data_IF_800382551249
#
_entry.id   IF_800382551249
#
_cell.length_a   1.000
_cell.length_b   1.000
_cell.length_c   1.000
_cell.angle_alpha   90.00
_cell.angle_beta   90.00
_cell.angle_gamma   90.00
#
_symmetry.space_group_name_H-M   'P 1'
#
loop_
_entity.id
_entity.type
_entity.pdbx_description
1 polymer ?
#
# COMPACT_ATOMS: atom_id res chain seq x y z
N UNK A 1 -0.11 -2.43 4.89
CA UNK A 1 -0.52 -1.99 3.64
C UNK A 1 0.44 -1.99 2.61
N UNK A 2 1.44 -1.12 2.46
CA UNK A 2 2.56 -0.84 1.58
C UNK A 2 3.30 -2.24 1.14
N UNK A 3 3.62 -3.31 2.17
CA UNK A 3 3.99 -4.67 1.06
C UNK A 3 3.03 -4.77 -0.30
N UNK A 4 1.52 -4.99 0.28
CA UNK A 4 0.83 -5.47 -0.66
C UNK A 4 0.39 -4.28 -2.39
N UNK A 5 0.81 -2.96 -1.51
CA UNK A 5 0.55 -2.07 -2.82
C UNK A 5 1.93 -2.23 -3.66
N UNK A 6 3.38 -2.78 -3.29
CA UNK A 6 4.12 -2.57 -4.00
C UNK A 6 4.12 -4.10 -4.43
N UNK A 7 3.64 -4.97 -3.98
CA UNK A 7 3.70 -6.06 -4.68
C UNK A 7 2.96 -5.70 -5.86
N UNK A 8 1.52 -5.09 -6.00
CA UNK A 8 0.77 -4.77 -7.32
C UNK A 8 1.66 -3.98 -8.38
N UNK A 9 2.82 -3.02 -7.24
CA UNK A 9 3.02 -2.09 -8.31
C UNK A 9 4.37 -2.99 -9.44
N UNK A 10 4.79 -3.97 -8.59
CA UNK A 10 5.89 -5.07 -9.49
C UNK A 10 5.02 -5.66 -10.40
N UNK A 11 3.89 -6.07 -10.09
CA UNK A 11 3.04 -6.78 -11.29
C UNK A 11 2.64 -5.54 -12.03
N UNK A 12 2.50 -4.57 -12.02
CA UNK A 12 1.91 -3.49 -13.10
C UNK A 12 3.30 -2.54 -13.57
N UNK A 13 4.46 -3.63 -13.50
CA UNK A 13 5.62 -2.82 -14.38
C UNK A 13 6.71 -2.15 -13.44
N UNK A 14 6.19 -2.11 -12.14
CA UNK A 14 7.52 -1.35 -11.50
C UNK A 14 8.60 -2.46 -11.21
N UNK A 15 9.74 -1.82 -10.81
CA UNK A 15 10.98 -2.54 -10.63
C UNK A 15 11.72 -1.95 -9.32
N UNK A 16 12.34 -3.00 -8.57
CA UNK A 16 12.57 -2.49 -7.45
C UNK A 16 13.35 -0.81 -7.65
N UNK A 17 14.25 -0.78 -8.57
CA UNK A 17 14.96 0.40 -9.03
C UNK A 17 13.64 1.66 -9.35
N UNK A 18 12.67 1.27 -9.91
CA UNK A 18 11.98 2.44 -9.89
C UNK A 18 11.81 3.55 -9.17
N UNK A 19 12.38 4.75 -9.94
CA UNK A 19 12.77 6.06 -9.03
C UNK A 19 11.92 6.97 -8.99
N UNK A 20 10.84 7.31 -7.67
CA UNK A 20 9.88 8.76 -7.58
C UNK A 20 10.52 9.61 -6.42
N UNK A 21 10.29 10.80 -6.38
CA UNK A 21 10.80 12.10 -5.97
C UNK A 21 9.78 11.85 -4.22
N UNK A 22 10.91 11.94 -3.64
CA UNK A 22 10.32 12.06 -2.14
C UNK A 22 10.34 13.32 -1.22
N UNK A 23 9.61 13.46 -1.18
CA UNK A 23 9.55 15.32 -1.00
C UNK A 23 8.56 15.60 -0.31
N UNK A 24 7.86 16.96 0.53
CA UNK A 24 6.48 17.41 0.87
C UNK A 24 6.08 17.33 -0.39
N UNK A 25 4.79 16.69 -0.06
CA UNK A 25 3.85 16.72 -1.47
C UNK A 25 2.44 17.07 -0.94
N UNK A 26 1.70 17.71 -1.83
CA UNK A 26 -0.01 18.00 -1.75
C UNK A 26 -0.14 17.18 -2.75
N UNK A 27 -1.21 16.89 -2.68
CA UNK A 27 -1.95 15.72 -3.53
C UNK A 27 -3.69 16.85 -3.90
N UNK A 28 -3.73 17.09 -5.25
CA UNK A 28 -4.76 17.31 -5.52
C UNK A 28 -5.81 15.95 -5.76
N UNK A 29 -7.08 16.34 -5.89
CA UNK A 29 -7.69 14.92 -5.90
C UNK A 29 -9.30 15.42 -6.63
N UNK A 30 -9.21 15.39 -7.58
CA UNK A 30 -10.23 15.37 -8.72
C UNK A 30 -11.62 15.30 -8.55
N UNK A 31 -11.99 14.18 -7.54
CA UNK A 31 -12.70 13.12 -8.07
C UNK A 31 -13.78 13.33 -6.46
N UNK A 32 -13.41 14.59 -5.84
CA UNK A 32 -14.23 14.52 -4.17
C UNK A 32 -14.52 16.04 -3.95
N UNK A 33 -14.71 16.69 -5.06
CA UNK A 33 -15.11 18.12 -5.44
C UNK A 33 -13.87 19.33 -5.27
N UNK A 34 -13.62 20.31 -6.04
CA UNK A 34 -12.87 21.19 -6.22
C UNK A 34 -11.63 21.68 -5.56
N UNK A 35 -11.92 21.62 -4.17
CA UNK A 35 -10.58 21.63 -3.23
C UNK A 35 -10.26 20.39 -2.22
N UNK A 36 -10.60 19.42 -2.36
CA UNK A 36 -10.41 18.12 -1.74
C UNK A 36 -8.39 18.39 -1.82
N UNK A 37 -7.96 18.72 -1.28
CA UNK A 37 -6.48 18.79 -1.27
C UNK A 37 -5.68 17.34 0.23
N UNK A 38 -4.86 16.59 -0.17
CA UNK A 38 -4.05 15.40 0.53
C UNK A 38 -2.85 15.93 0.58
N UNK A 39 -2.76 15.90 1.91
CA UNK A 39 -1.16 16.33 2.99
C UNK A 39 -0.45 15.49 3.60
N UNK A 40 -0.25 14.06 2.79
CA UNK A 40 0.32 13.12 3.88
C UNK A 40 1.93 14.08 4.14
N UNK A 41 2.27 13.11 5.67
CA UNK A 41 3.86 13.28 5.82
C UNK A 41 4.72 12.31 6.24
N UNK A 42 5.77 12.25 5.51
CA UNK A 42 7.11 10.97 6.66
C UNK A 42 6.78 11.43 7.83
N UNK A 43 7.34 10.23 8.61
CA UNK A 43 8.03 10.19 10.04
C UNK A 43 9.42 10.91 10.28
N UNK A 44 8.66 12.01 11.41
CA UNK A 44 9.00 13.27 11.53
C UNK A 44 9.17 14.45 10.64
N UNK A 45 8.94 14.32 9.20
CA UNK A 45 8.98 15.19 8.30
C UNK A 45 10.15 15.40 7.42
N UNK A 46 10.71 13.62 7.80
CA UNK A 46 12.40 13.44 7.24
C UNK A 46 11.94 13.38 5.51
N UNK A 47 12.22 14.01 4.41
CA UNK A 47 12.01 13.40 2.65
C UNK A 47 13.71 13.52 2.31
N UNK A 48 13.98 12.30 1.55
CA UNK A 48 14.95 12.49 0.91
C UNK A 48 15.27 13.89 0.25
N UNK A 49 14.16 14.82 -0.49
CA UNK A 49 14.53 15.88 -1.18
C UNK A 49 15.23 14.92 -2.28
N UNK A 50 15.31 14.11 -2.58
CA UNK A 50 15.52 13.80 -3.74
C UNK A 50 15.28 12.22 -4.39
N UNK A 51 15.65 11.95 -5.58
CA UNK A 51 14.72 10.34 -6.09
C UNK A 51 15.16 9.53 -4.87
N UNK A 52 14.45 8.59 -4.55
CA UNK A 52 14.11 7.21 -3.85
C UNK A 52 14.25 5.90 -4.68
N UNK A 53 14.56 5.05 -4.84
CA UNK A 53 13.90 4.02 -5.66
C UNK A 53 12.66 3.44 -4.64
N UNK A 54 11.87 2.42 -5.10
CA UNK A 54 11.22 1.52 -4.59
C UNK A 54 11.62 0.90 -3.73
N UNK A 55 13.15 -0.02 -3.79
CA UNK A 55 13.34 -0.79 -2.69
C UNK A 55 13.29 0.28 -1.18
N UNK A 56 14.35 1.37 -1.32
CA UNK A 56 14.59 2.30 -0.46
C UNK A 56 12.79 2.62 0.16
N UNK A 57 12.08 3.28 -0.72
CA UNK A 57 11.08 3.38 0.04
C UNK A 57 10.35 2.20 0.80
N UNK A 58 10.40 1.25 0.16
CA UNK A 58 9.61 0.51 1.26
C UNK A 58 10.56 0.00 2.52
N UNK A 59 12.23 0.02 2.41
CA UNK A 59 13.08 -0.28 2.95
C UNK A 59 12.41 1.10 4.41
N UNK A 60 12.71 2.20 4.34
CA UNK A 60 12.32 3.37 4.95
C UNK A 60 10.95 3.97 5.32
N UNK A 61 9.91 2.65 4.94
CA UNK A 61 8.12 3.36 4.82
C UNK A 61 7.79 4.63 4.35
N UNK A 62 8.67 4.82 3.45
CA UNK A 62 8.20 6.29 2.97
C UNK A 62 6.75 6.45 2.40
N UNK A 63 6.37 7.57 2.86
CA UNK A 63 4.30 7.71 2.93
C UNK A 63 4.37 8.46 1.25
N UNK A 64 4.59 9.03 0.93
CA UNK A 64 5.25 9.92 -0.06
C UNK A 64 5.16 9.44 -1.05
N UNK A 65 6.12 8.34 -1.99
CA UNK A 65 5.87 7.40 -2.71
C UNK A 65 4.92 6.68 -2.59
N UNK A 66 4.76 6.46 -1.24
CA UNK A 66 3.39 5.07 -1.25
C UNK A 66 2.52 5.32 -2.29
N UNK A 67 1.63 6.62 -1.36
CA UNK A 67 0.88 7.41 -2.06
C UNK A 67 0.98 8.01 -3.59
N UNK A 68 2.00 8.26 -4.30
CA UNK A 68 2.51 8.09 -5.45
C UNK A 68 2.41 6.72 -6.00
N UNK A 69 2.74 5.88 -5.71
CA UNK A 69 2.25 4.97 -6.37
C UNK A 69 1.00 4.01 -6.34
N UNK A 70 -0.25 4.47 -4.97
CA UNK A 70 -1.12 4.11 -4.75
C UNK A 70 -2.07 5.14 -5.99
N UNK A 71 -1.67 6.69 -6.25
CA UNK A 71 -2.59 7.24 -7.05
C UNK A 71 -2.06 6.76 -8.49
N UNK A 72 -1.32 6.28 -8.69
CA UNK A 72 -0.67 5.93 -10.13
C UNK A 72 -0.76 4.76 -10.58
N UNK A 73 -1.21 4.24 -10.18
CA UNK A 73 -1.69 2.51 -10.15
C UNK A 73 -3.66 2.41 -10.35
N UNK A 74 -4.21 3.59 -9.55
CA UNK A 74 -5.70 3.78 -9.40
C UNK A 74 -5.55 2.82 -8.36
N UNK A 75 -6.48 3.53 -7.24
CA UNK A 75 -6.71 3.44 -5.72
C UNK A 75 -7.73 1.96 -5.86
N UNK A 76 -8.29 1.14 -7.07
CA UNK A 76 -9.01 -0.01 -6.63
C UNK A 76 -8.38 -0.76 -6.87
N UNK A 77 -6.56 -0.72 -7.00
CA UNK A 77 -5.78 -2.04 -7.51
C UNK A 77 -5.25 -2.67 -6.07
N UNK A 78 -5.19 -1.11 -4.90
CA UNK A 78 -4.55 -2.03 -3.72
C UNK A 78 -6.19 -2.75 -2.93
N UNK A 79 -7.23 -2.15 -3.11
CA UNK A 79 -8.53 -3.27 -2.92
C UNK A 79 -8.87 -3.99 -3.35
N UNK A 80 -8.71 -4.11 -4.63
CA UNK A 80 -8.35 -5.99 -5.27
C UNK A 80 -7.32 -6.54 -4.59
N UNK A 81 -6.29 -5.78 -4.74
CA UNK A 81 -5.00 -6.56 -3.92
C UNK A 81 -5.75 -7.18 -2.75
N UNK A 82 -6.17 -5.95 -1.74
CA UNK A 82 -6.67 -6.72 -0.31
C UNK A 82 -7.33 -7.96 -0.11
N UNK A 83 -8.51 -8.09 -1.48
CA UNK A 83 -9.32 -9.16 -1.39
C UNK A 83 -8.67 -10.42 -1.96
N UNK A 84 -7.63 -10.14 -2.65
CA UNK A 84 -6.80 -11.27 -3.17
C UNK A 84 -6.02 -11.69 -2.24
N UNK A 85 -5.51 -11.13 -1.58
CA UNK A 85 -4.75 -11.49 -0.40
C UNK A 85 -5.83 -12.03 1.17
N UNK A 86 -6.64 -11.96 1.21
CA UNK A 86 -7.94 -12.66 1.73
C UNK A 86 -8.24 -11.71 3.12
N UNK A 87 -8.04 -10.13 2.49
CA UNK A 87 -9.04 -9.39 3.61
C UNK A 87 -10.39 -8.80 3.17
N UNK A 88 -10.79 -8.89 3.90
CA UNK A 88 -12.16 -9.16 3.55
C UNK A 88 -12.87 -7.95 4.37
N UNK A 89 -12.51 -7.06 4.94
CA UNK A 89 -12.97 -5.78 5.77
C UNK A 89 -12.86 -4.91 4.21
N UNK A 90 -14.20 -3.98 4.97
CA UNK A 90 -14.02 -2.75 3.88
C UNK A 90 -12.56 -2.01 3.14
N UNK A 91 -12.29 -2.17 2.14
CA UNK A 91 -11.50 -1.27 2.15
C UNK A 91 -11.62 0.15 0.64
N UNK A 92 -11.47 1.31 1.98
CA UNK A 92 -12.15 2.51 0.87
C UNK A 92 -10.74 3.02 -0.08
N UNK A 93 -11.72 3.10 -1.57
CA UNK A 93 -10.79 3.61 -2.61
C UNK A 93 -10.54 5.43 -2.18
N UNK A 94 -9.46 5.65 -1.45
CA UNK A 94 -8.70 6.75 -1.09
C UNK A 94 -7.21 6.72 -1.02
N UNK A 95 -6.94 8.24 -1.11
CA UNK A 95 -5.13 8.28 -1.03
C UNK A 95 -4.43 7.47 -0.25
N UNK A 96 -5.48 7.78 0.87
CA UNK A 96 -4.79 7.34 2.69
C UNK A 96 -4.78 5.83 2.73
N UNK A 97 -5.75 5.30 1.73
CA UNK A 97 -5.33 3.47 2.36
C UNK A 97 -3.99 2.77 1.61
N UNK A 98 -3.18 3.87 1.21
CA UNK A 98 -1.76 3.64 1.00
C UNK A 98 -1.25 3.54 2.24
N UNK A 99 -1.43 4.04 3.33
CA UNK A 99 -0.41 4.48 4.76
C UNK A 99 -1.71 3.31 5.70
N UNK A 100 -2.47 2.61 5.22
CA UNK A 100 -3.39 1.84 5.89
C UNK A 100 -4.21 2.33 6.97
N UNK A 101 -5.30 3.34 6.33
CA UNK A 101 -6.09 3.88 6.95
C UNK A 101 -7.76 3.12 7.21
N UNK A 102 -7.45 1.69 6.43
CA UNK A 102 -8.83 0.99 6.79
C UNK A 102 -8.58 0.21 7.55
N UNK A 103 -9.47 -0.32 8.96
CA UNK A 103 -9.37 -0.92 9.74
C UNK A 103 -8.94 -2.54 9.11
N UNK A 104 -8.02 -3.69 9.35
CA UNK A 104 -7.92 -4.79 9.27
C UNK A 104 -8.05 -5.52 10.15
N UNK A 105 -8.43 -6.36 10.10
CA UNK A 105 -8.93 -7.78 11.34
C UNK A 105 -6.99 -8.86 11.39
N UNK A 106 -6.00 -8.75 12.64
CA UNK A 106 -5.08 -9.23 12.87
C UNK A 106 -5.10 -10.06 12.57
N UNK A 107 -5.90 -11.30 11.95
CA UNK A 107 -5.93 -12.52 11.60
C UNK A 107 -6.07 -12.85 10.20
N UNK A 108 -6.86 -11.92 9.40
CA UNK A 108 -6.65 -11.19 8.50
C UNK A 108 -5.20 -10.49 7.42
N UNK A 109 -4.86 -9.99 8.04
CA UNK A 109 -3.49 -9.27 8.11
C UNK A 109 -2.09 -9.99 7.72
N UNK A 110 -2.09 -11.04 9.41
CA UNK A 110 -1.40 -12.40 9.49
C UNK A 110 -1.56 -13.34 8.10
N UNK A 111 -3.00 -13.72 7.55
CA UNK A 111 -2.73 -14.46 6.59
C UNK A 111 -2.56 -13.80 4.96
N UNK A 112 -2.33 -12.65 4.85
CA UNK A 112 -1.91 -11.66 3.88
C UNK A 112 -0.89 -11.88 3.70
N UNK A 113 -0.13 -11.93 4.82
CA UNK A 113 1.53 -11.95 4.70
C UNK A 113 2.33 -13.28 4.90
N UNK A 114 1.00 -14.38 4.99
CA UNK A 114 1.38 -15.41 4.96
C UNK A 114 1.58 -16.14 3.59
N UNK A 115 0.87 -15.06 3.00
CA UNK A 115 0.41 -15.74 1.20
C UNK A 115 1.61 -15.08 0.59
N UNK A 116 2.14 -14.11 1.08
CA UNK A 116 3.25 -13.09 0.49
C UNK A 116 4.36 -14.28 0.74
N UNK A 117 4.52 -14.68 1.64
CA UNK A 117 5.90 -15.62 1.76
C UNK A 117 6.05 -17.24 1.17
N UNK A 118 4.49 -17.39 1.33
CA UNK A 118 4.14 -18.31 0.28
C UNK A 118 3.63 -18.89 -0.96
N UNK A 119 4.53 -17.87 -1.57
CA UNK A 119 5.11 -17.87 -3.47
C UNK A 119 3.14 -17.30 -3.88
N UNK A 120 2.59 -16.75 -3.38
CA UNK A 120 1.16 -15.93 -3.41
C UNK A 120 0.26 -17.84 -3.64
N UNK A 121 0.24 -18.38 -2.71
CA UNK A 121 -0.34 -19.94 -2.07
C UNK A 121 -1.67 -19.17 -1.67
N UNK A 122 -2.71 -19.27 -1.70
CA UNK A 122 -3.61 -19.16 -0.78
C UNK A 122 -3.64 -20.09 0.49
N UNK A 123 -3.36 -19.20 2.28
CA UNK A 123 -3.90 -20.39 3.28
C UNK A 123 -5.18 -19.85 3.76
N UNK A 124 -5.59 -20.88 4.63
CA UNK A 124 -6.81 -20.82 5.50
C UNK A 124 -6.15 -20.80 6.92
N UNK A 125 -6.22 -20.03 7.28
CA UNK A 125 -6.14 -19.97 9.23
C UNK A 125 -6.83 -21.28 9.54
N UNK A 126 -6.15 -21.62 10.28
CA UNK A 126 -6.34 -23.43 11.29
C UNK A 126 -6.65 -23.20 12.84
N UNK A 127 -7.14 -23.42 13.55
CA UNK A 127 -7.23 -23.08 14.81
C UNK A 127 -7.58 -24.32 15.67
N UNK A 128 -7.62 -25.65 15.05
CA UNK A 128 -7.74 -26.84 15.32
C UNK A 128 -7.19 -27.88 14.75
N UNK A 129 -6.27 -28.80 15.04
CA UNK A 129 -5.46 -29.67 13.99
C UNK A 129 -5.85 -31.04 14.80
N UNK A 130 -6.33 -31.27 15.46
CA UNK A 130 -6.82 -32.99 16.01
C UNK A 130 -7.75 -33.03 17.06
N UNK A 131 -8.52 -33.28 17.17
CA UNK A 131 -9.89 -33.24 18.62
C UNK A 131 -9.13 -34.44 19.78
#
# INVERSE_FOLDING_TARGET
MKPLLYYIALQNGFTPATVMRSEETVFELDDQGSDAAYSPSNYHGYYANDGITMLQALALSDNIYAVKTHLFLGMEQLVRAGKTFGIKEKLDQVPSLALGTSPVKPIEMTNAYAMLVNGGKRVKPTFITKK
#
